data_IF_837005093259
#
_entry.id   IF_837005093259
#
_cell.length_a   1.000
_cell.length_b   1.000
_cell.length_c   1.000
_cell.angle_alpha   90.00
_cell.angle_beta   90.00
_cell.angle_gamma   90.00
#
_symmetry.space_group_name_H-M   'P 1'
#
loop_
_entity.id
_entity.type
_entity.pdbx_description
1 polymer ?
#
# COMPACT_ATOMS: atom_id res chain seq x y z
N UNK A 1 -49.12 -14.85 -19.57
CA UNK A 1 -47.35 -15.22 -20.27
C UNK A 1 -46.27 -14.34 -19.78
N UNK A 2 -46.46 -12.53 -19.66
CA UNK A 2 -45.81 -11.83 -19.51
C UNK A 2 -45.18 -12.15 -18.28
N UNK A 3 -45.56 -12.70 -17.20
CA UNK A 3 -44.74 -12.23 -15.84
C UNK A 3 -43.83 -13.08 -15.70
N UNK A 4 -43.78 -14.22 -16.36
CA UNK A 4 -42.66 -15.47 -15.88
C UNK A 4 -41.54 -15.13 -16.29
N UNK A 5 -41.71 -14.32 -17.26
CA UNK A 5 -39.81 -13.37 -17.54
C UNK A 5 -39.27 -12.88 -16.56
N UNK A 6 -40.38 -11.86 -16.09
CA UNK A 6 -39.45 -11.34 -15.02
C UNK A 6 -39.67 -11.58 -13.53
N UNK A 7 -40.35 -13.08 -13.29
CA UNK A 7 -39.84 -13.56 -12.56
C UNK A 7 -38.20 -14.90 -12.65
N UNK A 8 -38.08 -14.36 -13.60
CA UNK A 8 -37.01 -15.52 -13.79
C UNK A 8 -36.07 -14.49 -13.47
N UNK A 9 -35.98 -13.74 -14.41
CA UNK A 9 -34.76 -12.37 -14.33
C UNK A 9 -34.39 -12.11 -13.21
N UNK A 10 -35.53 -12.10 -11.85
CA UNK A 10 -35.63 -11.50 -10.97
C UNK A 10 -35.10 -12.44 -10.07
N UNK A 11 -34.95 -14.17 -10.06
CA UNK A 11 -34.38 -14.93 -9.63
C UNK A 11 -32.97 -15.26 -9.79
N UNK A 12 -32.55 -15.06 -11.34
CA UNK A 12 -31.10 -14.79 -11.32
C UNK A 12 -30.25 -13.75 -10.97
N UNK A 13 -30.97 -12.54 -10.56
CA UNK A 13 -30.01 -11.50 -9.93
C UNK A 13 -29.95 -11.57 -8.66
N UNK A 14 -31.23 -12.37 -7.69
CA UNK A 14 -30.77 -12.88 -6.20
C UNK A 14 -29.69 -14.25 -6.16
N UNK A 15 -28.93 -14.54 -6.88
CA UNK A 15 -28.33 -15.85 -7.13
C UNK A 15 -26.70 -15.54 -7.19
N UNK A 16 -26.97 -14.28 -7.49
CA UNK A 16 -25.46 -13.04 -7.45
C UNK A 16 -25.24 -12.53 -6.38
N UNK A 17 -25.58 -12.31 -5.15
CA UNK A 17 -25.43 -11.92 -4.08
C UNK A 17 -24.54 -12.74 -3.23
N UNK A 18 -23.30 -13.03 -3.90
CA UNK A 18 -22.44 -13.80 -3.17
C UNK A 18 -21.52 -12.50 -2.08
N UNK A 19 -21.74 -13.08 -0.73
CA UNK A 19 -20.92 -12.46 0.23
C UNK A 19 -19.38 -12.38 -0.49
N UNK A 20 -18.96 -11.63 -0.75
CA UNK A 20 -17.48 -11.53 -0.95
C UNK A 20 -16.66 -11.13 0.43
N UNK A 21 -17.12 -12.04 1.59
CA UNK A 21 -16.10 -12.20 2.68
C UNK A 21 -14.48 -12.05 2.42
N UNK A 22 -14.03 -10.12 3.02
CA UNK A 22 -12.97 -9.90 2.28
C UNK A 22 -12.13 -10.54 3.69
N UNK A 23 -11.23 -12.18 3.72
CA UNK A 23 -11.21 -13.17 4.99
C UNK A 23 -9.88 -12.29 5.20
N UNK A 24 -9.22 -12.00 6.23
CA UNK A 24 -7.87 -12.12 7.11
C UNK A 24 -7.44 -13.42 7.31
N UNK A 25 -6.10 -13.65 7.23
CA UNK A 25 -5.33 -14.54 7.19
C UNK A 25 -4.39 -14.42 8.01
N UNK A 26 -3.90 -15.00 9.21
CA UNK A 26 -2.48 -15.18 9.57
C UNK A 26 -1.26 -15.80 8.98
N UNK A 27 0.01 -15.42 8.81
CA UNK A 27 1.31 -15.76 8.31
C UNK A 27 1.77 -15.11 8.01
N UNK A 28 3.60 -15.61 7.86
CA UNK A 28 4.66 -15.04 7.74
C UNK A 28 4.60 -14.43 6.93
N UNK A 29 5.51 -13.07 7.35
CA UNK A 29 5.60 -11.97 6.41
C UNK A 29 6.99 -11.50 6.63
N UNK A 30 7.86 -11.01 5.67
CA UNK A 30 9.26 -10.12 5.91
C UNK A 30 8.89 -8.68 5.86
N UNK A 31 9.39 -8.46 6.48
CA UNK A 31 9.25 -6.49 6.66
C UNK A 31 10.87 -6.01 7.09
N UNK A 32 10.89 -4.76 6.84
CA UNK A 32 11.64 -4.08 7.38
C UNK A 32 11.32 -2.57 7.72
N UNK A 33 11.94 -1.61 8.33
CA UNK A 33 11.72 -0.29 8.99
C UNK A 33 12.96 0.95 7.85
N UNK A 34 12.01 1.71 7.17
CA UNK A 34 13.10 2.77 6.86
C UNK A 34 12.66 4.08 7.44
N UNK A 35 13.44 4.50 8.17
CA UNK A 35 13.25 6.21 8.40
C UNK A 35 13.77 7.51 7.98
N UNK A 36 13.70 8.24 7.80
CA UNK A 36 13.64 10.03 7.64
C UNK A 36 13.96 11.28 8.49
N UNK A 37 15.12 11.54 9.03
CA UNK A 37 14.66 13.00 9.86
C UNK A 37 14.45 14.17 8.47
N UNK A 38 13.78 14.95 8.63
CA UNK A 38 14.08 16.06 8.08
C UNK A 38 14.53 16.94 8.77
N UNK A 39 15.05 17.21 9.52
CA UNK A 39 15.82 17.94 10.26
C UNK A 39 17.84 17.64 10.02
N UNK A 40 17.99 16.61 9.50
CA UNK A 40 19.37 16.35 8.76
C UNK A 40 19.13 15.32 8.01
N UNK A 41 20.46 14.81 6.99
CA UNK A 41 20.30 14.19 5.95
C UNK A 41 20.64 12.70 6.31
N UNK A 42 20.41 12.04 7.67
CA UNK A 42 20.13 11.25 8.38
C UNK A 42 18.70 9.52 7.64
N UNK A 43 19.19 8.99 7.57
CA UNK A 43 18.28 7.94 7.12
C UNK A 43 18.63 6.49 8.08
N UNK A 44 17.28 5.73 7.92
CA UNK A 44 17.93 4.71 9.21
C UNK A 44 16.97 3.17 8.14
N UNK A 45 18.12 2.29 8.18
CA UNK A 45 17.58 1.17 7.69
C UNK A 45 17.38 0.26 8.63
N UNK A 46 16.31 -0.61 9.33
CA UNK A 46 16.40 -1.70 10.10
C UNK A 46 16.88 -3.29 8.76
N UNK A 47 17.14 -4.20 9.94
CA UNK A 47 17.41 -5.48 9.18
C UNK A 47 15.92 -6.21 8.92
N UNK A 48 16.36 -7.08 8.10
CA UNK A 48 15.15 -7.69 7.47
C UNK A 48 14.58 -8.73 7.89
N UNK A 49 13.32 -8.99 9.20
CA UNK A 49 12.69 -9.59 9.93
C UNK A 49 11.68 -10.23 9.68
N UNK A 50 11.77 -11.32 9.99
CA UNK A 50 10.50 -12.24 9.72
C UNK A 50 9.62 -12.41 10.50
N UNK A 51 7.91 -12.05 10.38
CA UNK A 51 6.99 -11.98 11.68
C UNK A 51 6.22 -13.67 11.31
N UNK A 52 6.22 -14.32 12.03
CA UNK A 52 5.36 -15.38 11.26
C UNK A 52 3.69 -15.49 11.49
N UNK A 53 3.07 -14.50 12.86
CA UNK A 53 1.74 -14.69 13.00
C UNK A 53 1.11 -13.20 12.98
N UNK A 54 2.05 -12.62 11.34
CA UNK A 54 1.16 -11.47 10.82
C UNK A 54 -0.10 -11.46 10.01
N UNK A 55 -1.02 -10.57 10.78
CA UNK A 55 -2.49 -10.47 9.92
C UNK A 55 -2.24 -10.06 8.69
N UNK A 56 -3.02 -10.55 7.35
CA UNK A 56 -2.56 -10.10 6.18
C UNK A 56 -3.85 -10.32 5.44
N UNK A 57 -4.41 -9.38 4.77
CA UNK A 57 -5.95 -9.04 3.66
C UNK A 57 -5.80 -10.09 2.58
N UNK A 58 -6.52 -10.84 2.83
CA UNK A 58 -6.57 -12.51 1.49
C UNK A 58 -6.59 -12.02 0.27
N UNK A 59 -7.55 -10.88 -0.24
CA UNK A 59 -8.02 -10.38 -1.28
C UNK A 59 -6.63 -9.39 -1.75
N UNK A 60 -6.02 -8.25 -1.03
CA UNK A 60 -5.25 -7.25 -1.34
C UNK A 60 -3.81 -7.79 -0.73
N UNK A 61 -3.51 -8.63 0.24
CA UNK A 61 -1.88 -8.94 0.31
C UNK A 61 -1.65 -7.62 1.62
N UNK A 62 -2.60 -7.09 1.68
CA UNK A 62 -2.30 -5.75 2.56
C UNK A 62 -2.06 -6.21 4.35
N UNK A 63 -0.92 -6.00 4.69
CA UNK A 63 -0.48 -5.99 6.33
C UNK A 63 -1.10 -5.03 7.23
N UNK A 64 -2.25 -5.90 8.07
CA UNK A 64 -2.79 -5.49 9.09
C UNK A 64 -2.20 -4.86 10.10
N UNK A 65 -2.20 -3.39 10.46
CA UNK A 65 -1.23 -2.68 11.40
C UNK A 65 0.21 -1.96 10.99
N UNK A 66 0.40 -2.29 9.39
CA UNK A 66 1.59 -1.62 8.99
C UNK A 66 2.17 -0.36 9.63
N UNK A 67 1.22 0.59 10.01
CA UNK A 67 1.31 1.71 10.44
C UNK A 67 1.89 1.38 12.55
N UNK A 68 1.30 0.59 12.88
CA UNK A 68 1.83 0.30 14.04
C UNK A 68 3.33 -0.40 14.31
N UNK A 69 3.89 -0.98 13.36
CA UNK A 69 5.33 -1.34 12.77
C UNK A 69 5.79 0.05 12.72
N UNK A 70 5.39 0.70 12.01
CA UNK A 70 6.09 1.84 11.99
C UNK A 70 6.28 2.59 12.93
N UNK A 71 4.90 2.99 13.96
CA UNK A 71 5.49 3.73 15.66
C UNK A 71 6.38 2.78 16.40
N UNK A 72 6.49 1.60 16.47
CA UNK A 72 7.80 0.99 17.11
C UNK A 72 8.56 1.49 16.90
N UNK A 73 9.08 1.36 15.20
CA UNK A 73 10.66 1.98 14.71
C UNK A 73 10.56 3.46 15.24
N UNK A 74 9.35 4.33 15.21
CA UNK A 74 9.70 5.59 15.49
C UNK A 74 9.79 6.13 16.87
N UNK A 75 9.32 5.25 17.69
CA UNK A 75 9.19 5.27 19.22
C UNK A 75 10.92 4.88 19.90
N UNK A 76 11.35 3.35 19.17
CA UNK A 76 12.61 3.16 19.30
C UNK A 76 13.61 4.70 18.96
N UNK A 77 13.43 5.39 18.09
CA UNK A 77 14.12 6.31 17.31
C UNK A 77 14.26 7.74 18.22
N UNK A 78 13.57 7.63 18.87
CA UNK A 78 12.94 9.33 19.70
C UNK A 78 13.35 9.02 20.57
N UNK A 79 13.82 7.79 21.44
CA UNK A 79 13.89 7.51 22.46
C UNK A 79 15.96 7.52 21.81
N UNK A 80 16.24 7.46 21.02
CA UNK A 80 17.77 7.24 20.94
C UNK A 80 18.44 8.33 20.04
N UNK A 81 17.64 9.67 20.09
CA UNK A 81 18.22 10.61 20.11
C UNK A 81 17.53 11.80 18.56
N UNK A 82 16.75 10.94 17.47
CA UNK A 82 16.13 11.50 16.65
C UNK A 82 14.76 11.70 17.58
N UNK A 83 14.74 12.92 16.91
CA UNK A 83 13.35 13.98 17.54
C UNK A 83 12.36 13.37 16.76
N UNK A 84 12.48 13.99 15.49
CA UNK A 84 11.46 13.73 14.56
C UNK A 84 11.48 12.99 13.31
N UNK A 85 11.53 11.62 14.03
CA UNK A 85 11.66 10.21 12.44
C UNK A 85 10.40 10.01 11.85
N UNK A 86 10.30 10.40 10.64
CA UNK A 86 9.13 9.71 9.92
C UNK A 86 9.60 8.59 9.35
N UNK A 87 9.09 7.42 10.01
CA UNK A 87 9.41 5.73 9.77
C UNK A 87 8.11 5.60 8.85
N UNK A 88 8.72 4.42 7.95
CA UNK A 88 7.54 3.46 7.31
C UNK A 88 8.41 2.24 7.36
N UNK A 89 7.30 0.99 7.35
CA UNK A 89 7.39 -0.22 6.96
C UNK A 89 7.54 -0.58 5.94
N UNK A 90 7.86 -1.08 5.21
CA UNK A 90 8.26 -2.28 3.76
C UNK A 90 7.72 -3.73 4.26
N UNK A 91 6.88 -4.30 3.47
CA UNK A 91 6.90 -5.65 3.96
C UNK A 91 6.76 -6.52 2.52
N UNK A 92 6.87 -7.70 2.43
CA UNK A 92 6.71 -8.45 1.48
C UNK A 92 6.08 -10.17 2.30
N UNK A 93 5.47 -11.05 1.48
CA UNK A 93 4.86 -11.99 1.68
C UNK A 93 6.17 -13.21 1.44
N UNK A 94 7.11 -12.76 0.39
CA UNK A 94 8.34 -13.99 -0.13
C UNK A 94 9.85 -12.77 -0.05
N UNK A 95 10.76 -13.54 0.89
CA UNK A 95 11.94 -12.73 1.45
C UNK A 95 12.74 -12.55 0.08
N UNK A 96 12.87 -12.95 -1.12
CA UNK A 96 13.38 -12.42 -2.15
C UNK A 96 12.58 -11.10 -2.71
N UNK A 97 11.35 -11.50 -2.58
CA UNK A 97 11.03 -9.90 -3.16
C UNK A 97 11.25 -8.89 -1.92
N UNK A 98 11.16 -9.02 -0.52
CA UNK A 98 11.36 -7.90 0.23
C UNK A 98 12.79 -7.30 0.32
N UNK A 99 13.80 -8.79 0.12
CA UNK A 99 15.44 -8.53 -0.52
C UNK A 99 15.60 -7.26 -1.39
N UNK A 100 14.61 -7.89 -2.58
CA UNK A 100 14.66 -6.73 -4.00
C UNK A 100 14.16 -5.06 -3.43
N UNK A 101 13.10 -5.01 -2.49
CA UNK A 101 13.07 -3.53 -2.34
C UNK A 101 14.06 -3.59 -1.33
N UNK A 102 14.56 -3.80 -0.62
CA UNK A 102 15.62 -3.41 0.47
C UNK A 102 16.81 -2.42 -0.25
N UNK A 103 17.41 -3.87 -1.74
CA UNK A 103 18.34 -3.23 -1.78
C UNK A 103 17.88 -1.67 -2.99
N UNK A 104 17.20 -1.81 -3.29
CA UNK A 104 16.62 -0.91 -4.90
C UNK A 104 16.60 0.63 -3.60
N UNK A 105 15.68 0.07 -2.96
CA UNK A 105 15.96 1.79 -1.38
C UNK A 105 16.58 2.18 -1.03
N UNK A 106 17.51 1.16 -0.40
CA UNK A 106 19.02 1.51 0.20
C UNK A 106 20.14 2.29 -0.96
N UNK A 107 19.84 1.62 -2.28
CA UNK A 107 20.84 2.21 -3.23
C UNK A 107 20.22 3.49 -3.72
N UNK A 108 19.02 3.79 -3.55
CA UNK A 108 18.64 4.92 -4.04
C UNK A 108 18.93 6.51 -2.87
N UNK A 109 19.50 6.00 -1.53
CA UNK A 109 19.82 6.74 -0.39
C UNK A 109 21.80 6.68 -0.54
N UNK A 110 21.98 5.37 -0.86
CA UNK A 110 23.87 5.50 -0.51
C UNK A 110 24.33 6.32 -1.68
N UNK A 111 23.75 6.62 -3.10
CA UNK A 111 23.75 7.41 -4.19
C UNK A 111 23.82 8.76 -4.00
N UNK A 112 23.27 9.07 -2.68
CA UNK A 112 23.39 10.90 -2.61
C UNK A 112 23.70 10.97 -1.36
N UNK A 113 23.56 12.11 -1.06
CA UNK A 113 24.24 13.05 -0.09
C UNK A 113 23.95 12.84 1.44
N UNK A 114 23.11 11.00 1.75
CA UNK A 114 22.23 11.08 3.16
C UNK A 114 23.68 9.84 3.92
N UNK A 115 23.39 9.92 4.87
CA UNK A 115 24.14 9.27 6.19
C UNK A 115 23.35 8.21 6.67
N UNK A 116 23.75 7.20 5.88
CA UNK A 116 22.85 5.78 5.71
C UNK A 116 23.26 5.20 7.27
N UNK A 117 22.59 4.95 8.37
CA UNK A 117 22.45 4.11 9.28
C UNK A 117 21.87 3.06 8.99
N UNK A 118 22.51 2.16 9.73
CA UNK A 118 21.54 0.50 10.09
C UNK A 118 21.42 0.15 11.84
N UNK A 119 20.57 -0.42 11.44
CA UNK A 119 19.72 -1.09 12.79
C UNK A 119 19.60 -2.36 12.99
N UNK A 120 20.99 -3.46 13.73
CA UNK A 120 20.61 -4.74 13.48
C UNK A 120 19.38 -5.20 14.02
N UNK A 121 18.55 -6.05 13.99
CA UNK A 121 18.18 -6.94 14.60
C UNK A 121 18.51 -7.59 15.93
N UNK A 122 19.50 -7.18 16.50
CA UNK A 122 19.73 -6.99 18.55
C UNK A 122 19.37 -5.53 18.84
N UNK A 123 19.50 -4.59 18.32
CA UNK A 123 19.62 -3.15 18.62
C UNK A 123 17.67 -2.87 18.47
N UNK A 124 17.41 -3.51 17.41
CA UNK A 124 15.99 -2.86 17.41
C UNK A 124 15.17 -4.53 16.53
N UNK A 125 14.28 -4.78 17.36
CA UNK A 125 13.29 -6.04 16.95
C UNK A 125 11.59 -5.52 16.91
N UNK A 126 11.16 -6.00 15.62
CA UNK A 126 9.79 -5.96 15.54
C UNK A 126 9.22 -6.89 16.97
N UNK A 127 7.87 -6.04 17.20
CA UNK A 127 6.44 -6.79 17.89
C UNK A 127 5.88 -7.32 17.05
N UNK A 128 4.99 -8.69 16.84
CA UNK A 128 4.29 -9.05 16.45
C UNK A 128 3.12 -8.10 16.85
N UNK A 129 1.94 -7.61 15.88
CA UNK A 129 0.90 -6.78 15.65
C UNK A 129 -0.64 -7.71 15.44
N UNK A 130 -0.75 -8.42 16.78
CA UNK A 130 -1.90 -9.51 16.14
C UNK A 130 -3.35 -8.32 16.85
N UNK A 131 -3.88 -8.93 15.39
CA UNK A 131 -5.61 -8.66 15.26
C UNK A 131 -5.99 -9.56 15.79
N UNK A 132 -6.97 -9.78 16.34
CA UNK A 132 -8.06 -10.83 16.62
C UNK A 132 -9.52 -10.03 15.28
N UNK A 133 -10.04 -11.71 14.74
CA UNK A 133 -10.56 -11.26 13.74
C UNK A 133 -11.74 -10.22 13.67
N UNK A 134 -12.37 -9.64 14.83
CA UNK A 134 -13.45 -8.83 14.78
C UNK A 134 -12.73 -7.58 14.62
N UNK A 135 -11.41 -6.98 15.08
CA UNK A 135 -10.75 -6.00 15.31
C UNK A 135 -9.96 -5.51 13.92
N UNK A 136 -10.36 -6.44 12.80
CA UNK A 136 -9.82 -6.32 11.54
C UNK A 136 -10.58 -4.92 10.85
N UNK A 137 -9.91 -3.99 10.42
CA UNK A 137 -10.73 -2.55 10.29
C UNK A 137 -11.57 -3.06 8.72
N UNK A 138 -12.98 -2.79 8.68
CA UNK A 138 -13.58 -2.95 7.91
C UNK A 138 -12.80 -1.62 6.89
N UNK A 139 -12.27 -2.59 5.74
CA UNK A 139 -11.92 -1.47 4.59
C UNK A 139 -13.28 -0.90 4.05
N UNK A 140 -13.78 0.22 4.07
CA UNK A 140 -14.72 0.70 3.77
C UNK A 140 -14.30 0.77 2.12
N UNK A 141 -15.06 -0.39 1.12
CA UNK A 141 -14.90 -0.21 0.29
C UNK A 141 -15.77 0.46 -0.92
N UNK A 142 -16.13 1.44 0.05
CA UNK A 142 -17.36 2.50 -0.41
C UNK A 142 -16.49 3.77 -0.61
N UNK A 143 -16.08 4.03 -0.19
CA UNK A 143 -14.55 4.92 0.25
C UNK A 143 -13.46 4.80 -0.89
N UNK A 144 -13.12 3.50 -0.65
CA UNK A 144 -12.24 3.48 -1.25
C UNK A 144 -12.05 3.41 -3.14
N UNK A 145 -13.72 2.87 -3.45
CA UNK A 145 -14.04 2.85 -4.75
C UNK A 145 -14.36 4.76 -5.42
N UNK A 146 -14.95 5.17 -4.29
CA UNK A 146 -15.28 6.68 -4.23
C UNK A 146 -14.18 7.37 -4.48
N UNK A 147 -12.71 7.34 -3.61
CA UNK A 147 -11.43 7.90 -4.06
C UNK A 147 -11.01 7.23 -5.41
N UNK A 148 -10.82 6.26 -5.58
CA UNK A 148 -10.72 5.51 -6.90
C UNK A 148 -11.31 5.96 -8.09
N UNK A 149 -12.37 6.30 -8.24
CA UNK A 149 -13.26 6.93 -9.15
C UNK A 149 -13.12 8.24 -9.45
N UNK A 150 -12.98 8.84 -7.94
CA UNK A 150 -12.39 10.46 -8.43
C UNK A 150 -11.17 10.60 -8.60
N UNK A 151 -9.96 10.00 -8.29
CA UNK A 151 -8.47 9.82 -8.78
C UNK A 151 -8.53 9.39 -10.48
N UNK A 152 -9.42 8.10 -10.84
CA UNK A 152 -9.81 8.24 -12.55
C UNK A 152 -10.43 9.43 -13.06
N UNK A 153 -11.32 9.92 -12.82
CA UNK A 153 -11.63 11.53 -13.20
C UNK A 153 -11.17 12.95 -13.37
N UNK A 154 -10.19 12.65 -11.85
CA UNK A 154 -9.20 13.91 -12.32
C UNK A 154 -7.85 13.76 -12.82
N UNK A 155 -7.61 12.40 -13.35
CA UNK A 155 -6.84 11.79 -14.70
C UNK A 155 -7.16 12.25 -15.82
N UNK A 156 -8.38 11.97 -15.96
CA UNK A 156 -8.95 12.26 -17.11
C UNK A 156 -9.06 13.59 -17.47
N UNK A 157 -9.56 14.48 -16.91
CA UNK A 157 -9.75 15.90 -16.96
C UNK A 157 -8.65 16.43 -17.38
N UNK A 158 -7.58 15.81 -16.55
CA UNK A 158 -6.11 16.57 -16.88
C UNK A 158 -5.57 15.77 -17.69
N UNK A 159 -5.74 14.93 -18.65
CA UNK A 159 -5.66 14.58 -19.93
C UNK A 159 -6.38 15.64 -21.21
N UNK A 160 -7.54 15.61 -20.95
CA UNK A 160 -8.63 15.91 -21.97
C UNK A 160 -8.78 18.10 -21.71
N UNK A 161 -7.45 18.19 -21.10
CA UNK A 161 -7.30 19.54 -20.93
C UNK A 161 -5.70 19.87 -21.48
N UNK A 162 -5.10 19.34 -21.64
CA UNK A 162 -3.71 18.74 -22.03
C UNK A 162 -3.39 18.65 -23.71
N UNK A 163 -5.00 18.53 -24.08
CA UNK A 163 -4.75 18.02 -25.55
C UNK A 163 -5.34 19.65 -26.09
N UNK A 164 -3.75 19.71 -26.95
CA UNK A 164 -4.20 20.80 -28.44
C UNK A 164 -4.86 20.60 -29.19
N UNK A 165 -5.94 21.84 -29.51
CA UNK A 165 -6.96 22.37 -30.45
C UNK A 165 -6.18 21.44 -31.92
N UNK A 166 -6.66 20.43 -32.69
CA UNK A 166 -6.89 19.87 -33.30
C UNK A 166 -6.60 20.81 -34.89
N UNK A 167 -5.58 20.88 -35.49
CA UNK A 167 -5.18 21.80 -36.34
C UNK A 167 -6.59 21.78 -37.67
N UNK A 168 -7.52 22.80 -38.07
CA UNK A 168 -8.44 22.77 -39.10
C UNK A 168 -7.95 21.75 -40.20
N UNK A 169 -8.61 20.96 -40.51
CA UNK A 169 -8.38 20.23 -41.84
C UNK A 169 -8.68 21.37 -43.50
N UNK A 170 -7.39 21.24 -43.49
CA UNK A 170 -7.20 21.52 -45.19
C UNK A 170 -7.17 21.21 -45.73
N UNK A 171 -8.28 20.73 -46.27
CA UNK A 171 -8.82 20.06 -47.42
C UNK A 171 -8.70 20.44 -49.10
N UNK A 172 -7.96 20.88 -49.84
CA UNK A 172 -7.98 20.88 -51.11
C UNK A 172 -6.76 20.49 -51.81
N UNK A 173 -7.39 19.09 -52.55
CA UNK A 173 -6.36 18.92 -53.47
C UNK A 173 -6.68 20.00 -54.86
N UNK A 174 -5.76 19.90 -55.56
CA UNK A 174 -5.74 20.63 -56.39
C UNK A 174 -5.65 19.70 -58.23
N UNK A 175 -6.50 19.94 -59.02
CA UNK A 175 -6.47 18.93 -60.21
C UNK A 175 -5.20 18.76 -61.08
#
# INVERSE_FOLDING_TARGET
>A
MKYNKFIIIAAFLTMFAGVVQAGSKKTKVFLYGFAASFNDSTVYFTDIQAIDTATVQTRTKFLYGRDNYSYQLRDYLKEHGCATPTCITVFALKQKNIEKKYINLKKKYTGKNYVVKHLTASEFKYVPVVYEDDDAPEVDKKAEKAKAKQAKAARKQQREGAMPPRPPGGGQRPM
#
